data_IF_497728107424
#
_entry.id   IF_497728107424
#
_cell.length_a   1.000
_cell.length_b   1.000
_cell.length_c   1.000
_cell.angle_alpha   90.00
_cell.angle_beta   90.00
_cell.angle_gamma   90.00
#
_symmetry.space_group_name_H-M   'P 1'
#
loop_
_entity.id
_entity.type
_entity.pdbx_description
1 polymer ?
#
# COMPACT_ATOMS: atom_id res chain seq x y z
N UNK A 1 36.81 5.77 -17.92
CA UNK A 1 36.00 4.79 -18.53
C UNK A 1 34.90 4.96 -18.47
N UNK A 2 33.75 5.39 -18.98
CA UNK A 2 32.24 5.97 -18.85
C UNK A 2 31.13 4.90 -19.34
N UNK A 3 29.94 4.95 -19.04
CA UNK A 3 28.81 4.47 -18.56
C UNK A 3 28.09 4.67 -17.61
N UNK A 4 26.44 5.47 -17.33
CA UNK A 4 25.64 5.45 -17.50
C UNK A 4 25.09 4.17 -17.29
N UNK A 5 23.97 4.32 -16.20
CA UNK A 5 22.42 4.68 -16.06
C UNK A 5 21.28 3.72 -16.72
N UNK A 6 19.93 3.84 -16.09
CA UNK A 6 19.61 4.66 -14.94
C UNK A 6 18.82 3.83 -13.06
N UNK A 7 17.48 4.22 -12.96
CA UNK A 7 16.08 4.73 -13.45
C UNK A 7 15.80 5.00 -12.09
N UNK A 8 14.20 5.22 -12.01
CA UNK A 8 13.36 6.14 -10.66
C UNK A 8 12.48 5.20 -10.31
N UNK A 9 11.95 4.80 -9.19
CA UNK A 9 10.58 5.99 -8.63
C UNK A 9 10.36 6.16 -7.57
N UNK A 10 9.28 7.07 -6.90
CA UNK A 10 8.47 7.58 -5.64
C UNK A 10 7.43 6.61 -5.29
N UNK A 11 6.48 7.15 -4.73
CA UNK A 11 5.59 8.71 -3.85
C UNK A 11 5.15 8.16 -2.61
N UNK A 12 4.61 9.47 -1.41
CA UNK A 12 4.08 10.51 -1.90
C UNK A 12 2.52 11.12 -2.30
N UNK A 13 1.87 11.75 -2.03
CA UNK A 13 0.66 12.19 -1.72
C UNK A 13 0.10 13.75 -2.30
N UNK A 14 -0.92 14.34 -2.95
CA UNK A 14 -1.25 15.40 -3.07
C UNK A 14 -2.72 15.48 -2.48
N UNK A 15 -3.12 16.90 -1.59
CA UNK A 15 -4.22 16.93 -1.52
C UNK A 15 -4.63 18.22 -1.88
N UNK A 16 -5.86 19.08 -2.03
CA UNK A 16 -5.96 19.86 -3.21
C UNK A 16 -6.81 21.13 -2.29
N UNK A 17 -6.00 22.28 -2.65
CA UNK A 17 -6.63 23.26 -1.85
C UNK A 17 -7.94 23.97 -1.81
N UNK A 18 -8.64 24.71 -0.80
CA UNK A 18 -9.46 25.59 -0.86
C UNK A 18 -9.13 27.16 -0.62
N UNK A 19 -8.98 27.67 -1.96
CA UNK A 19 -8.52 29.47 -1.16
C UNK A 19 -9.84 30.27 -0.65
N UNK A 20 -9.73 30.57 0.74
CA UNK A 20 -10.57 31.36 1.14
C UNK A 20 -10.54 32.97 1.14
N UNK A 21 -11.55 33.95 0.56
CA UNK A 21 -11.05 35.00 -0.40
C UNK A 21 -11.24 36.26 1.35
N UNK A 22 -9.92 37.02 1.35
CA UNK A 22 -9.90 37.97 2.26
C UNK A 22 -9.73 39.25 2.01
N UNK A 23 -10.95 40.21 1.71
CA UNK A 23 -11.03 41.33 0.58
C UNK A 23 -10.79 42.50 2.04
N UNK A 24 -9.97 43.15 1.60
CA UNK A 24 -10.34 44.26 2.27
C UNK A 24 -8.80 45.81 1.54
N UNK A 25 -9.40 47.11 1.54
CA UNK A 25 -8.59 48.17 1.07
C UNK A 25 -7.38 48.42 2.29
N UNK A 26 -6.73 49.29 2.04
CA UNK A 26 -6.98 50.63 1.65
C UNK A 26 -5.39 51.17 0.61
N UNK A 27 -5.39 52.08 -0.45
CA UNK A 27 -4.90 52.61 -1.35
C UNK A 27 -3.97 53.53 -0.39
N UNK A 28 -3.04 53.81 -0.47
CA UNK A 28 -2.19 55.37 -1.14
C UNK A 28 -0.96 55.06 -1.59
N UNK A 29 -1.08 56.00 -2.98
CA UNK A 29 0.15 56.09 -3.85
C UNK A 29 1.00 56.80 -3.89
N UNK A 30 2.05 56.63 -4.77
CA UNK A 30 3.25 57.11 -5.15
C UNK A 30 4.28 56.69 -5.99
N UNK A 31 4.49 57.43 -6.94
CA UNK A 31 5.00 57.58 -8.42
C UNK A 31 6.67 57.15 -7.83
N UNK A 32 6.93 56.25 -9.39
CA UNK A 32 8.30 56.62 -9.78
C UNK A 32 7.93 55.82 -11.48
N UNK A 33 8.18 56.71 -12.13
CA UNK A 33 7.96 56.56 -14.35
C UNK A 33 9.88 55.90 -14.29
N UNK A 34 9.72 54.86 -14.87
CA UNK A 34 11.13 54.74 -16.11
C UNK A 34 10.81 52.82 -16.65
N UNK A 35 11.19 53.31 -17.79
CA UNK A 35 10.86 52.23 -19.14
C UNK A 35 12.33 51.57 -19.01
N UNK A 36 12.35 50.53 -18.27
CA UNK A 36 13.09 49.33 -19.22
C UNK A 36 12.90 48.13 -19.94
N UNK A 37 13.32 47.54 -20.66
CA UNK A 37 12.75 46.18 -21.39
C UNK A 37 13.03 45.03 -21.22
N UNK A 38 12.96 44.13 -20.17
CA UNK A 38 13.73 42.33 -19.78
C UNK A 38 12.61 41.35 -19.85
N UNK A 39 11.84 41.53 -20.60
CA UNK A 39 12.81 39.83 -21.38
C UNK A 39 13.52 38.88 -20.49
N UNK A 40 12.80 38.91 -19.64
CA UNK A 40 12.96 37.00 -19.30
C UNK A 40 12.30 36.06 -19.88
N UNK A 41 12.75 35.69 -20.93
CA UNK A 41 12.26 34.92 -21.52
C UNK A 41 12.60 33.19 -21.78
N UNK A 42 12.24 32.81 -20.57
CA UNK A 42 12.64 31.16 -20.13
C UNK A 42 11.36 30.34 -20.18
N UNK A 43 11.56 29.78 -21.82
CA UNK A 43 10.75 28.86 -22.47
C UNK A 43 11.58 27.45 -22.29
N UNK A 44 11.35 26.62 -21.09
CA UNK A 44 11.42 25.00 -20.33
C UNK A 44 10.87 24.40 -20.22
N UNK A 45 9.27 24.22 -20.51
CA UNK A 45 9.42 22.88 -19.65
C UNK A 45 10.63 21.76 -19.88
N UNK A 46 10.73 21.36 -18.77
CA UNK A 46 10.99 19.50 -19.01
C UNK A 46 11.02 18.89 -17.79
N UNK A 47 10.04 17.85 -17.71
CA UNK A 47 10.66 16.59 -16.86
C UNK A 47 10.33 16.64 -15.26
N UNK A 48 9.31 17.01 -14.33
CA UNK A 48 9.08 17.39 -13.06
C UNK A 48 8.02 16.50 -12.34
N UNK A 49 7.75 16.05 -13.14
CA UNK A 49 7.15 14.75 -12.30
C UNK A 49 7.46 12.88 -11.89
N UNK A 50 7.73 12.75 -10.83
CA UNK A 50 7.78 11.71 -10.80
C UNK A 50 6.43 11.39 -10.81
N UNK A 51 5.90 10.22 -11.43
CA UNK A 51 5.10 9.18 -12.06
C UNK A 51 5.42 8.28 -10.88
N UNK A 52 4.50 7.67 -9.66
CA UNK A 52 4.90 6.52 -8.77
C UNK A 52 3.91 6.66 -7.94
N UNK A 53 3.88 4.65 -7.51
CA UNK A 53 3.14 4.58 -6.49
C UNK A 53 1.28 4.47 -6.58
N UNK A 54 0.92 4.41 -7.56
CA UNK A 54 -0.27 3.68 -7.38
C UNK A 54 0.19 2.37 -6.86
N UNK A 55 -0.35 2.25 -5.34
CA UNK A 55 0.16 1.42 -5.04
C UNK A 55 -0.68 -0.39 -5.36
N UNK A 56 0.01 -1.11 -5.58
CA UNK A 56 -0.04 -2.38 -6.03
C UNK A 56 0.13 -3.26 -4.45
N UNK A 57 -1.44 -3.12 -4.02
CA UNK A 57 -0.61 -3.50 -2.13
C UNK A 57 -1.42 -5.23 -2.05
N UNK A 58 -0.12 -5.35 -2.37
CA UNK A 58 -0.80 -7.15 -2.47
C UNK A 58 -1.49 -7.36 -0.76
N UNK A 59 -2.49 -8.36 -1.45
CA UNK A 59 -3.07 -8.37 -0.09
C UNK A 59 -2.50 -9.41 1.24
N UNK A 60 -2.76 -9.34 2.36
CA UNK A 60 -1.95 -9.75 3.69
C UNK A 60 -3.07 -10.76 3.75
N UNK A 61 -2.08 -12.02 3.70
CA UNK A 61 -2.36 -13.66 4.51
C UNK A 61 -1.51 -13.76 6.07
N UNK A 62 -2.80 -13.07 6.97
CA UNK A 62 -2.06 -13.59 8.44
C UNK A 62 -2.66 -14.81 8.56
N UNK A 63 -1.54 -15.82 8.93
CA UNK A 63 -1.36 -17.06 9.38
C UNK A 63 -1.39 -16.99 10.96
N UNK A 64 -2.14 -17.39 11.74
CA UNK A 64 -1.93 -17.86 13.33
C UNK A 64 -1.46 -18.92 12.98
N UNK A 65 -0.25 -19.33 14.09
CA UNK A 65 0.10 -20.32 14.30
C UNK A 65 0.85 -20.52 15.75
N UNK A 66 1.37 -21.66 16.34
CA UNK A 66 1.73 -21.94 17.19
C UNK A 66 2.20 -23.58 16.80
N UNK A 67 3.72 -23.29 17.97
CA UNK A 67 4.34 -24.83 18.40
C UNK A 67 4.10 -25.84 19.11
N UNK A 68 4.31 -26.68 18.93
CA UNK A 68 4.49 -27.27 17.64
C UNK A 68 3.06 -27.80 16.81
N UNK A 69 2.71 -27.55 15.47
CA UNK A 69 1.61 -27.75 14.89
C UNK A 69 1.83 -28.31 13.51
N UNK A 70 1.73 -29.93 13.27
CA UNK A 70 2.11 -30.04 12.26
C UNK A 70 1.07 -29.39 10.57
N UNK A 71 -0.19 -29.52 10.86
CA UNK A 71 -0.76 -29.01 10.23
C UNK A 71 -0.46 -27.68 9.45
N UNK A 72 0.19 -26.60 10.38
CA UNK A 72 0.30 -25.29 10.39
C UNK A 72 1.41 -25.64 9.33
N UNK A 73 2.44 -26.26 9.12
CA UNK A 73 3.73 -26.83 8.43
C UNK A 73 3.21 -27.28 7.15
N UNK A 74 2.57 -28.46 7.05
CA UNK A 74 1.65 -28.80 5.97
C UNK A 74 1.08 -27.29 4.90
N UNK A 75 0.28 -26.75 5.60
CA UNK A 75 -0.42 -25.80 4.98
C UNK A 75 0.66 -24.45 4.17
N UNK A 76 1.57 -24.49 4.83
CA UNK A 76 2.40 -23.68 3.99
C UNK A 76 3.26 -23.83 2.58
N UNK A 77 3.12 -25.43 2.61
CA UNK A 77 3.51 -26.04 1.60
C UNK A 77 3.03 -25.83 0.57
N UNK A 78 1.74 -25.80 1.07
CA UNK A 78 0.41 -25.02 -0.12
C UNK A 78 0.20 -24.14 -0.47
N UNK A 79 0.84 -23.36 0.36
CA UNK A 79 0.95 -21.36 -0.14
C UNK A 79 2.42 -21.17 -0.70
N UNK A 80 3.58 -21.76 -0.12
CA UNK A 80 4.67 -21.67 -1.59
C UNK A 80 4.77 -21.16 -2.85
N UNK A 81 3.43 -21.95 -3.73
CA UNK A 81 3.23 -21.59 -5.17
C UNK A 81 3.03 -20.19 -5.40
N UNK A 82 1.92 -19.83 -4.41
CA UNK A 82 1.16 -19.01 -4.37
C UNK A 82 1.54 -17.40 -3.57
N UNK A 83 3.02 -17.07 -2.72
CA UNK A 83 3.23 -16.97 -1.98
C UNK A 83 4.14 -15.49 -2.93
N UNK A 84 3.95 -15.11 -4.10
CA UNK A 84 4.36 -14.38 -4.53
C UNK A 84 3.38 -13.28 -5.19
N UNK A 85 1.66 -13.83 -5.05
CA UNK A 85 0.58 -13.09 -5.39
C UNK A 85 0.72 -11.86 -3.98
N UNK A 86 0.49 -12.62 -2.58
CA UNK A 86 0.14 -12.45 -1.35
C UNK A 86 1.24 -11.89 -0.86
N UNK A 87 1.09 -11.19 0.68
CA UNK A 87 2.31 -11.01 1.53
C UNK A 87 1.76 -12.19 2.73
N UNK A 88 2.48 -13.13 2.77
CA UNK A 88 2.26 -13.92 4.36
C UNK A 88 3.17 -13.16 5.40
N UNK A 89 2.03 -13.12 6.30
CA UNK A 89 2.25 -12.82 7.68
C UNK A 89 2.28 -14.11 8.51
N UNK A 90 3.05 -14.41 9.38
CA UNK A 90 3.27 -15.24 10.67
C UNK A 90 2.49 -14.43 12.30
N UNK A 91 1.46 -15.49 13.15
CA UNK A 91 1.66 -14.73 13.83
C UNK A 91 1.53 -16.02 14.89
N UNK A 92 2.44 -15.63 15.87
CA UNK A 92 2.73 -17.32 17.16
C UNK A 92 1.37 -16.91 17.74
N UNK A 93 0.29 -17.29 18.15
CA UNK A 93 -0.38 -17.22 19.19
C UNK A 93 -0.01 -18.05 20.52
N UNK A 94 0.87 -18.59 20.82
CA UNK A 94 1.91 -18.39 22.04
C UNK A 94 2.32 -17.51 22.65
N UNK A 95 2.69 -16.51 22.12
CA UNK A 95 3.01 -14.89 22.57
C UNK A 95 2.29 -14.27 23.53
N UNK A 96 2.93 -13.52 24.76
CA UNK A 96 1.77 -12.96 25.58
C UNK A 96 0.94 -11.77 25.05
N UNK A 97 1.76 -11.30 23.79
CA UNK A 97 0.95 -10.12 23.67
C UNK A 97 -0.23 -10.35 22.28
N UNK A 98 0.20 -11.87 21.84
CA UNK A 98 -1.25 -12.54 21.19
C UNK A 98 -2.35 -13.12 22.05
N UNK A 99 -2.20 -13.00 23.33
CA UNK A 99 -3.42 -14.36 24.26
C UNK A 99 -4.84 -13.60 24.20
N UNK A 100 -4.84 -12.89 23.25
CA UNK A 100 -6.02 -12.44 22.76
C UNK A 100 -6.81 -13.38 21.85
N UNK A 101 -5.49 -14.00 20.62
CA UNK A 101 -5.86 -14.76 19.77
C UNK A 101 -5.88 -16.12 20.10
N UNK A 102 -4.68 -16.22 21.27
CA UNK A 102 -4.68 -17.86 21.74
C UNK A 102 -6.00 -18.05 22.39
N UNK A 103 -6.64 -17.31 23.40
CA UNK A 103 -8.13 -17.89 23.53
C UNK A 103 -9.54 -18.37 22.74
N UNK A 104 -9.21 -17.38 21.61
CA UNK A 104 -10.07 -17.31 20.12
C UNK A 104 -10.15 -18.52 19.27
N UNK A 105 -8.58 -18.82 19.30
CA UNK A 105 -8.22 -20.08 17.92
C UNK A 105 -7.35 -20.73 18.90
N UNK A 106 -7.03 -21.51 20.19
CA UNK A 106 -6.63 -22.40 20.16
C UNK A 106 -6.70 -23.91 19.97
N UNK A 107 -8.19 -24.06 19.47
CA UNK A 107 -8.02 -25.36 19.00
C UNK A 107 -8.75 -25.62 17.41
N UNK A 108 -8.84 -24.08 17.03
CA UNK A 108 -8.61 -23.94 15.07
C UNK A 108 -8.04 -23.73 14.44
N UNK A 109 -6.32 -23.63 15.04
CA UNK A 109 -5.36 -23.27 14.37
C UNK A 109 -4.81 -24.67 12.89
N UNK A 110 -4.05 -24.23 12.00
CA UNK A 110 -4.14 -22.82 11.54
C UNK A 110 -5.17 -21.95 11.15
N UNK A 111 -5.07 -20.95 11.28
CA UNK A 111 -6.62 -19.51 11.13
C UNK A 111 -5.58 -18.90 9.82
N UNK A 112 -6.86 -18.71 8.78
CA UNK A 112 -6.32 -17.65 7.77
C UNK A 112 -7.04 -16.50 7.69
N UNK A 113 -5.91 -15.09 7.91
CA UNK A 113 -7.25 -14.06 7.13
C UNK A 113 -6.49 -13.17 6.39
N UNK A 114 -7.52 -12.71 5.60
CA UNK A 114 -6.85 -11.89 4.28
C UNK A 114 -7.69 -10.56 4.16
N UNK A 115 -6.48 -9.77 4.26
CA UNK A 115 -6.59 -8.19 4.54
C UNK A 115 -7.07 -8.02 5.65
N UNK A 116 -6.76 -8.60 6.87
CA UNK A 116 -7.76 -8.86 8.33
C UNK A 116 -8.95 -9.30 8.73
N UNK A 117 -10.06 -10.19 7.68
CA UNK A 117 -11.42 -10.91 7.52
C UNK A 117 -10.79 -12.04 7.62
N UNK A 118 -11.73 -12.62 8.56
CA UNK A 118 -11.33 -13.97 8.27
C UNK A 118 -11.81 -15.43 7.05
N UNK A 119 -10.60 -15.84 6.81
CA UNK A 119 -10.85 -16.62 5.32
C UNK A 119 -11.34 -17.86 5.73
N UNK A 120 -10.40 -18.65 6.32
CA UNK A 120 -10.62 -20.26 6.49
C UNK A 120 -9.97 -20.61 7.83
N UNK A 121 -10.07 -22.22 7.97
CA UNK A 121 -9.55 -22.72 9.27
C UNK A 121 -8.81 -24.12 8.99
N UNK A 122 -8.53 -24.69 10.22
CA UNK A 122 -7.89 -25.83 9.84
C UNK A 122 -7.20 -26.36 8.86
N UNK A 123 -7.80 -26.45 7.55
CA UNK A 123 -7.29 -26.67 5.89
C UNK A 123 -6.83 -25.41 5.06
N UNK A 124 -6.45 -25.82 3.85
CA UNK A 124 -6.14 -24.64 3.45
C UNK A 124 -7.27 -25.33 1.48
N UNK A 125 -7.92 -24.48 1.13
CA UNK A 125 -8.65 -24.40 0.08
C UNK A 125 -8.40 -24.03 -0.86
N UNK A 126 -7.70 -24.22 -1.50
CA UNK A 126 -6.90 -23.61 -2.96
C UNK A 126 -7.58 -22.78 -3.67
N UNK A 127 -9.14 -23.11 -3.93
CA UNK A 127 -9.92 -23.06 -4.94
C UNK A 127 -10.53 -21.30 -4.07
N UNK A 128 -10.77 -21.97 -3.26
CA UNK A 128 -11.65 -20.48 -2.42
C UNK A 128 -10.36 -19.40 -1.93
N UNK A 129 -9.03 -19.48 -2.17
CA UNK A 129 -7.95 -18.74 -1.69
C UNK A 129 -7.87 -18.29 -3.03
N UNK A 130 -7.75 -18.63 -4.27
CA UNK A 130 -7.70 -18.12 -5.03
C UNK A 130 -8.94 -17.10 -5.65
N UNK A 131 -9.86 -17.46 -5.53
CA UNK A 131 -11.53 -17.16 -5.70
C UNK A 131 -11.34 -15.47 -5.37
N UNK A 132 -10.69 -15.33 -3.89
CA UNK A 132 -10.86 -14.43 -2.82
C UNK A 132 -9.51 -13.24 -3.77
N UNK A 133 -8.42 -13.86 -3.48
CA UNK A 133 -7.35 -12.94 -4.14
C UNK A 133 -7.79 -12.70 -5.74
N UNK A 134 -8.05 -13.22 -6.53
CA UNK A 134 -8.55 -12.96 -7.72
C UNK A 134 -9.92 -11.78 -7.21
N UNK A 135 -10.50 -11.98 -6.33
CA UNK A 135 -11.46 -10.79 -6.41
C UNK A 135 -11.14 -9.36 -5.44
N UNK A 136 -10.20 -9.73 -4.85
CA UNK A 136 -9.41 -8.75 -4.59
C UNK A 136 -8.34 -7.92 -5.51
N UNK A 137 -7.57 -8.68 -6.25
CA UNK A 137 -7.26 -7.84 -7.15
C UNK A 137 -7.81 -7.06 -8.32
N UNK A 138 -9.28 -7.92 -8.91
CA UNK A 138 -10.01 -6.46 -8.81
C UNK A 138 -10.61 -5.27 -8.29
N UNK A 139 -11.23 -5.87 -7.37
CA UNK A 139 -11.54 -4.68 -6.70
C UNK A 139 -10.80 -3.74 -6.17
N UNK A 140 -9.15 -3.92 -6.03
CA UNK A 140 -8.15 -2.84 -6.53
C UNK A 140 -8.04 -1.85 -7.78
N UNK A 141 -8.51 -2.62 -8.71
CA UNK A 141 -8.82 -1.37 -9.86
C UNK A 141 -9.65 -1.18 -10.31
N UNK A 142 -10.85 -1.26 -9.67
CA UNK A 142 -12.23 -0.67 -9.80
C UNK A 142 -12.48 0.52 -8.65
N UNK A 143 -11.48 0.98 -7.83
CA UNK A 143 -11.63 1.55 -6.78
C UNK A 143 -11.05 2.62 -6.92
N UNK A 144 -10.47 3.44 -8.38
CA UNK A 144 -9.21 4.50 -8.59
C UNK A 144 -9.92 5.68 -9.06
#
# INVERSE_FOLDING_TARGET
MAVAALYLSGHHVCCSSQPVFGASGRTMVLRFLSRTVQLARHSSSPLGRPLCSASANKPVLTLFTKKPCPLCDEAKEVLEPHKKRFILQEVDITLPENSSWYDKYKYDIPVFHLNGNFLMKHRVDIQKFEDQLTKLELQNDGNQ
#
